data_IF_656719028221
#
_entry.id   IF_656719028221
#
_cell.length_a   1.000
_cell.length_b   1.000
_cell.length_c   1.000
_cell.angle_alpha   90.00
_cell.angle_beta   90.00
_cell.angle_gamma   90.00
#
_symmetry.space_group_name_H-M   'P 1'
#
loop_
_entity.id
_entity.type
_entity.pdbx_description
1 polymer ?
#
# COMPACT_ATOMS: atom_id res chain seq x y z
N UNK A 1 -7.23 41.81 -8.03
CA UNK A 1 -6.49 40.76 -8.99
C UNK A 1 -5.48 39.58 -8.70
N UNK A 2 -4.73 39.88 -7.46
CA UNK A 2 -3.74 39.04 -7.54
C UNK A 2 -4.51 37.96 -7.01
N UNK A 3 -5.31 37.26 -6.51
CA UNK A 3 -5.64 36.03 -5.40
C UNK A 3 -6.41 35.54 -6.60
N UNK A 4 -6.21 35.45 -7.77
CA UNK A 4 -7.31 34.93 -8.95
C UNK A 4 -5.81 33.90 -9.72
N UNK A 5 -4.67 34.87 -9.61
CA UNK A 5 -3.72 34.18 -10.35
C UNK A 5 -2.39 33.35 -10.21
N UNK A 6 -2.83 33.54 -8.51
CA UNK A 6 -2.12 32.46 -7.67
C UNK A 6 -2.45 31.07 -7.64
N UNK A 7 -4.04 30.87 -7.88
CA UNK A 7 -5.21 29.73 -7.61
C UNK A 7 -4.53 28.97 -8.70
N UNK A 8 -4.57 29.95 -10.08
CA UNK A 8 -3.77 29.18 -11.40
C UNK A 8 -2.72 28.49 -11.57
N UNK A 9 -1.85 29.10 -11.05
CA UNK A 9 -0.48 28.54 -10.98
C UNK A 9 -0.19 27.42 -10.10
N UNK A 10 -1.06 27.58 -8.86
CA UNK A 10 -1.05 26.46 -7.48
C UNK A 10 -1.99 25.49 -8.48
N UNK A 11 -2.83 25.36 -9.67
CA UNK A 11 -3.65 24.58 -10.01
C UNK A 11 -3.05 23.40 -10.95
N UNK A 12 -2.39 24.12 -11.34
CA UNK A 12 -0.97 24.04 -12.44
C UNK A 12 -0.06 23.14 -12.04
N UNK A 13 0.51 23.85 -11.06
CA UNK A 13 1.36 22.65 -10.28
C UNK A 13 0.85 21.51 -9.39
N UNK A 14 -0.02 21.61 -8.99
CA UNK A 14 -0.82 20.52 -8.68
C UNK A 14 -0.88 19.24 -9.70
N UNK A 15 -1.43 19.92 -11.14
CA UNK A 15 -1.79 18.89 -12.00
C UNK A 15 -0.45 18.42 -12.04
N UNK A 16 0.22 19.04 -12.38
CA UNK A 16 1.75 18.29 -13.11
C UNK A 16 2.64 17.22 -12.10
N UNK A 17 2.40 17.39 -10.76
CA UNK A 17 2.45 16.78 -9.76
C UNK A 17 1.91 15.51 -9.69
N UNK A 18 0.86 15.54 -10.11
CA UNK A 18 -0.24 13.95 -9.76
C UNK A 18 -0.10 13.64 -10.80
N UNK A 19 0.59 14.21 -12.13
CA UNK A 19 1.06 12.97 -13.51
C UNK A 19 1.93 12.79 -13.40
N UNK A 20 3.21 13.32 -12.65
CA UNK A 20 4.61 13.18 -12.43
C UNK A 20 4.47 11.89 -11.06
N UNK A 21 3.49 11.79 -10.37
CA UNK A 21 3.20 10.72 -9.36
C UNK A 21 2.65 9.28 -9.86
N UNK A 22 2.13 9.75 -11.03
CA UNK A 22 1.27 8.47 -12.35
C UNK A 22 2.34 8.06 -12.80
N UNK A 23 2.59 8.33 -13.18
CA UNK A 23 4.15 8.14 -14.17
C UNK A 23 5.09 7.10 -13.54
N UNK A 24 5.42 7.99 -12.15
CA UNK A 24 6.77 7.23 -11.48
C UNK A 24 5.94 5.77 -10.78
N UNK A 25 4.84 6.11 -10.52
CA UNK A 25 3.96 4.81 -9.40
C UNK A 25 3.83 3.83 -10.92
N UNK A 26 3.34 3.82 -11.97
CA UNK A 26 3.63 2.49 -13.36
C UNK A 26 5.34 2.60 -13.45
N UNK A 27 6.29 3.28 -13.72
CA UNK A 27 7.35 2.96 -13.08
C UNK A 27 7.61 1.83 -12.38
N UNK A 28 7.87 2.59 -11.04
CA UNK A 28 7.68 1.64 -9.46
C UNK A 28 7.05 0.10 -9.89
N UNK A 29 5.37 -0.16 -10.28
CA UNK A 29 4.86 -0.94 -10.51
C UNK A 29 5.50 -2.47 -11.74
N UNK A 30 6.13 -1.40 -12.64
CA UNK A 30 6.64 -2.65 -13.51
C UNK A 30 8.29 -2.94 -13.03
N UNK A 31 8.95 -2.29 -12.35
CA UNK A 31 10.53 -2.74 -11.59
C UNK A 31 10.25 -3.63 -10.67
N UNK A 32 8.84 -3.37 -9.98
CA UNK A 32 8.78 -4.31 -8.59
C UNK A 32 8.23 -5.67 -9.24
N UNK A 33 7.52 -5.62 -9.81
CA UNK A 33 6.85 -6.88 -10.81
C UNK A 33 7.94 -7.64 -10.92
N UNK A 34 8.98 -6.91 -12.29
CA UNK A 34 10.20 -7.77 -12.52
C UNK A 34 11.16 -8.18 -11.79
N UNK A 35 11.32 -7.59 -10.89
CA UNK A 35 11.79 -8.01 -9.69
C UNK A 35 11.25 -9.14 -8.55
N UNK A 36 9.94 -9.22 -8.51
CA UNK A 36 9.65 -9.90 -7.46
C UNK A 36 9.63 -11.03 -8.47
N UNK A 37 9.49 -11.52 -9.85
CA UNK A 37 9.43 -12.12 -10.88
C UNK A 37 11.18 -13.22 -11.14
N UNK A 38 12.06 -12.14 -10.89
CA UNK A 38 13.05 -13.09 -10.88
C UNK A 38 13.72 -13.95 -9.24
N UNK A 39 13.21 -12.58 -8.15
CA UNK A 39 13.28 -13.29 -7.09
C UNK A 39 12.85 -14.54 -7.15
N UNK A 40 11.24 -14.64 -7.49
CA UNK A 40 10.99 -15.58 -7.21
C UNK A 40 11.31 -17.12 -8.01
N UNK A 41 11.85 -16.92 -9.12
CA UNK A 41 12.53 -17.65 -10.01
C UNK A 41 14.00 -17.84 -9.71
N UNK A 42 14.90 -17.32 -8.92
CA UNK A 42 15.89 -18.24 -7.63
C UNK A 42 15.54 -18.54 -6.70
N UNK A 43 14.71 -18.20 -5.61
CA UNK A 43 13.96 -19.06 -4.86
C UNK A 43 13.84 -20.37 -5.28
N UNK A 44 12.69 -20.33 -6.27
CA UNK A 44 12.44 -21.73 -6.36
C UNK A 44 13.50 -22.85 -7.05
N UNK A 45 14.48 -22.11 -7.83
CA UNK A 45 16.06 -22.70 -8.03
C UNK A 45 16.94 -23.06 -6.94
N UNK A 46 16.69 -22.48 -5.96
CA UNK A 46 17.76 -22.44 -4.68
C UNK A 46 17.17 -22.89 -3.61
N UNK A 47 15.67 -23.40 -3.56
CA UNK A 47 14.96 -23.78 -2.30
C UNK A 47 14.95 -23.08 -1.28
N UNK A 48 14.92 -21.78 -1.34
CA UNK A 48 14.85 -20.91 -0.15
C UNK A 48 13.47 -20.53 -0.04
N UNK A 49 13.07 -20.56 1.37
CA UNK A 49 11.48 -20.44 1.86
C UNK A 49 11.89 -18.95 2.14
N UNK A 50 10.93 -18.48 1.41
CA UNK A 50 10.87 -16.67 1.45
C UNK A 50 10.01 -15.99 2.44
N UNK A 51 9.61 -17.11 3.08
CA UNK A 51 8.67 -16.40 4.07
C UNK A 51 9.07 -16.99 5.55
N UNK A 52 10.65 -16.49 5.64
CA UNK A 52 11.12 -16.29 7.28
C UNK A 52 10.12 -15.37 8.04
N UNK A 53 10.52 -15.95 9.33
CA UNK A 53 10.11 -15.21 10.61
C UNK A 53 10.63 -13.75 10.57
N UNK A 54 9.74 -12.87 10.92
CA UNK A 54 9.76 -11.40 10.88
C UNK A 54 11.17 -11.03 12.30
N UNK A 55 12.19 -11.14 11.46
CA UNK A 55 13.48 -10.80 12.73
C UNK A 55 12.98 -9.60 13.70
N UNK A 56 12.44 -8.50 14.07
CA UNK A 56 11.82 -7.60 14.75
C UNK A 56 11.38 -8.42 15.57
N UNK A 57 10.15 -9.22 15.64
CA UNK A 57 9.60 -10.78 16.29
C UNK A 57 10.75 -11.57 16.91
N UNK A 58 11.54 -11.78 16.52
CA UNK A 58 12.23 -12.82 16.92
C UNK A 58 13.79 -11.92 18.07
N UNK A 59 13.89 -10.51 17.65
CA UNK A 59 14.64 -9.39 18.63
C UNK A 59 13.72 -9.45 19.98
N UNK A 60 12.72 -8.86 19.73
CA UNK A 60 11.90 -8.02 20.32
C UNK A 60 10.60 -8.81 21.31
N UNK A 61 10.24 -10.15 20.78
CA UNK A 61 9.05 -11.21 21.00
C UNK A 61 7.72 -10.53 20.10
N UNK A 62 7.52 -9.01 20.17
CA UNK A 62 6.67 -7.88 19.50
C UNK A 62 6.50 -8.43 18.00
N UNK A 63 4.83 -8.10 17.62
CA UNK A 63 4.84 -7.96 16.13
C UNK A 63 5.11 -6.42 15.80
N UNK A 64 6.04 -6.87 14.61
CA UNK A 64 6.37 -5.30 13.68
C UNK A 64 5.10 -4.58 13.64
N UNK A 65 4.95 -3.05 12.90
CA UNK A 65 3.68 -2.70 12.44
C UNK A 65 3.43 -3.12 11.55
N UNK A 66 4.29 -3.83 10.43
CA UNK A 66 4.38 -4.23 8.98
C UNK A 66 4.00 -5.92 9.20
N UNK A 67 3.86 -6.59 9.96
CA UNK A 67 3.88 -8.01 10.14
C UNK A 67 2.40 -8.72 10.12
N UNK A 68 2.71 -9.34 9.20
CA UNK A 68 1.39 -10.23 8.30
C UNK A 68 0.71 -9.53 7.00
N UNK A 69 1.47 -8.27 6.78
CA UNK A 69 0.96 -7.21 5.24
C UNK A 69 1.83 -8.53 3.88
N UNK A 70 2.14 -9.06 4.45
CA UNK A 70 2.85 -10.32 2.66
C UNK A 70 1.65 -11.30 2.76
N UNK A 71 1.06 -12.00 3.78
CA UNK A 71 0.27 -12.69 4.28
C UNK A 71 -1.03 -12.34 3.63
N UNK A 72 -1.49 -10.82 3.93
CA UNK A 72 -2.56 -10.37 4.08
C UNK A 72 -2.91 -10.23 2.35
N UNK A 73 -1.49 -9.90 1.37
CA UNK A 73 -1.88 -9.31 0.27
C UNK A 73 -1.95 -10.72 -0.99
N UNK A 74 -1.34 -12.07 0.36
CA UNK A 74 -1.29 -13.18 -0.90
C UNK A 74 -2.46 -13.90 -0.53
N UNK A 75 -3.79 -13.43 0.82
CA UNK A 75 -5.32 -13.33 1.13
C UNK A 75 -5.67 -13.14 -0.09
N UNK A 76 -5.86 -11.43 -0.11
CA UNK A 76 -6.32 -10.85 -0.68
C UNK A 76 -6.24 -11.23 -2.60
N UNK A 77 -4.68 -11.71 -3.15
CA UNK A 77 -4.84 -12.43 -4.41
C UNK A 77 -5.61 -13.34 -4.31
N UNK A 78 -6.06 -14.38 -3.21
CA UNK A 78 -7.06 -15.37 -3.52
C UNK A 78 -8.57 -15.15 -3.64
N UNK A 79 -8.70 -13.92 -3.36
CA UNK A 79 -9.82 -13.31 -2.88
C UNK A 79 -10.51 -13.74 -1.77
N UNK A 80 -9.59 -13.62 -0.47
CA UNK A 80 -10.46 -14.18 1.20
C UNK A 80 -10.14 -12.76 1.63
N UNK A 81 -10.97 -11.88 1.22
CA UNK A 81 -10.92 -10.32 1.90
C UNK A 81 -10.94 -10.57 3.26
N UNK A 82 -11.94 -11.34 3.63
CA UNK A 82 -11.82 -11.68 5.45
C UNK A 82 -10.82 -11.51 6.04
N UNK A 83 -9.74 -12.53 5.60
CA UNK A 83 -8.87 -12.91 6.20
C UNK A 83 -7.56 -11.92 6.01
N UNK A 84 -7.35 -11.18 4.82
CA UNK A 84 -6.92 -10.21 4.04
C UNK A 84 -6.86 -8.63 5.33
N UNK A 85 -8.09 -8.14 5.47
CA UNK A 85 -8.52 -7.50 7.04
C UNK A 85 -8.06 -7.98 8.14
N UNK A 86 -8.16 -9.33 8.49
CA UNK A 86 -7.17 -9.79 9.63
C UNK A 86 -5.81 -9.48 10.04
N UNK A 87 -5.01 -9.68 8.93
CA UNK A 87 -4.16 -10.37 8.73
C UNK A 87 -3.11 -8.67 9.02
N UNK A 88 -3.97 -7.54 7.57
CA UNK A 88 -3.39 -6.18 7.58
C UNK A 88 -4.04 -5.54 7.07
N UNK A 89 -5.06 -4.85 7.34
CA UNK A 89 -6.21 -4.35 7.33
C UNK A 89 -5.59 -2.80 6.01
N UNK A 90 -4.28 -2.13 6.66
CA UNK A 90 -3.38 -1.46 5.32
C UNK A 90 -3.42 -2.02 4.02
N UNK A 91 -3.47 -3.47 3.80
CA UNK A 91 -3.15 -4.10 2.27
C UNK A 91 -3.99 -3.20 1.27
N UNK A 92 -5.51 -3.84 1.83
CA UNK A 92 -6.93 -3.69 1.19
C UNK A 92 -7.09 -2.16 0.99
N UNK A 93 -6.61 -1.36 2.30
CA UNK A 93 -6.81 0.50 1.91
C UNK A 93 -5.52 0.74 1.00
N UNK A 94 -4.56 0.14 1.07
CA UNK A 94 -3.54 0.94 -0.34
C UNK A 94 -3.92 0.96 -1.70
N UNK A 95 -4.53 -0.86 -1.93
CA UNK A 95 -4.66 -1.81 -2.90
C UNK A 95 -6.09 -1.12 -3.49
N UNK A 96 -7.04 -0.52 -3.15
CA UNK A 96 -8.23 -0.32 -3.08
C UNK A 96 -8.10 1.57 -3.46
N UNK A 97 -7.54 2.58 -2.73
CA UNK A 97 -6.61 4.09 -2.61
C UNK A 97 -5.84 3.66 -4.00
N UNK A 98 -5.24 2.66 -4.35
CA UNK A 98 -4.00 2.55 -5.88
C UNK A 98 -5.29 2.74 -6.62
N UNK A 99 -6.25 1.63 -6.52
CA UNK A 99 -6.71 1.11 -7.80
C UNK A 99 -7.61 2.66 -8.06
N UNK A 100 -8.34 3.28 -7.55
CA UNK A 100 -8.92 4.44 -7.64
C UNK A 100 -8.41 5.41 -8.61
N UNK A 101 -7.25 5.79 -7.55
CA UNK A 101 -6.09 6.77 -8.47
C UNK A 101 -6.03 6.02 -9.89
N UNK A 102 -5.20 5.20 -9.84
CA UNK A 102 -4.93 4.87 -11.36
C UNK A 102 -6.19 4.50 -12.81
N UNK A 103 -7.18 4.00 -11.70
CA UNK A 103 -8.56 4.63 -12.76
C UNK A 103 -8.82 5.75 -13.24
N UNK A 104 -8.51 7.13 -12.03
CA UNK A 104 -9.42 8.11 -12.31
C UNK A 104 -7.92 8.95 -12.91
N UNK A 105 -6.66 8.82 -12.90
CA UNK A 105 -5.93 9.47 -14.17
C UNK A 105 -5.88 8.87 -15.11
N UNK A 106 -6.20 7.63 -15.43
CA UNK A 106 -6.16 6.90 -16.64
C UNK A 106 -7.60 7.32 -17.73
N UNK A 107 -8.58 7.64 -16.83
CA UNK A 107 -9.63 8.18 -17.69
C UNK A 107 -9.75 9.97 -17.88
N UNK A 108 -8.87 10.88 -16.91
CA UNK A 108 -8.73 11.65 -17.46
C UNK A 108 -7.29 11.96 -18.48
N UNK A 109 -6.61 11.12 -18.78
CA UNK A 109 -5.54 10.54 -19.76
C UNK A 109 -6.50 10.78 -21.47
N UNK A 110 -7.54 9.54 -21.18
CA UNK A 110 -7.93 9.36 -21.57
C UNK A 110 -9.51 10.10 -22.56
N UNK A 111 -9.67 11.10 -21.82
CA UNK A 111 -10.71 12.35 -22.27
C UNK A 111 -10.01 13.15 -22.38
N UNK A 112 -8.59 13.28 -22.26
CA UNK A 112 -7.86 14.39 -22.65
C UNK A 112 -8.04 15.79 -21.82
N UNK A 113 -8.47 15.25 -20.85
CA UNK A 113 -8.45 16.39 -19.20
C UNK A 113 -9.53 16.73 -19.03
N UNK A 114 -10.82 16.38 -19.64
CA UNK A 114 -12.36 16.63 -19.36
C UNK A 114 -12.71 16.31 -18.09
N UNK A 115 -12.43 15.26 -17.85
CA UNK A 115 -12.83 14.40 -16.25
C UNK A 115 -11.19 15.25 -15.46
N UNK A 116 -11.78 15.62 -13.92
CA UNK A 116 -10.77 15.99 -12.97
C UNK A 116 -10.03 14.32 -12.60
N UNK A 117 -9.17 14.16 -12.47
CA UNK A 117 -8.45 13.45 -11.91
C UNK A 117 -8.25 13.75 -10.51
N UNK A 118 -8.27 12.51 -10.04
CA UNK A 118 -8.53 11.85 -7.96
C UNK A 118 -7.06 12.70 -7.81
N UNK A 119 -7.06 13.48 -6.62
CA UNK A 119 -5.44 14.68 -6.34
C UNK A 119 -5.51 13.56 -4.55
N UNK A 120 -4.48 13.00 -5.04
CA UNK A 120 -4.02 12.64 -3.39
C UNK A 120 -3.46 13.63 -2.59
N UNK A 121 -4.38 13.42 -1.48
CA UNK A 121 -4.33 14.70 -0.21
C UNK A 121 -3.60 13.90 0.78
N UNK A 122 -2.78 14.66 1.70
CA UNK A 122 -2.19 14.41 2.80
C UNK A 122 -3.11 13.54 3.84
N UNK A 123 -4.44 13.73 3.81
CA UNK A 123 -5.66 12.83 4.39
C UNK A 123 -5.52 11.52 4.18
N UNK A 124 -5.44 11.09 3.18
CA UNK A 124 -5.20 9.57 3.13
C UNK A 124 -4.07 8.49 3.52
N UNK A 125 -2.80 9.74 3.78
CA UNK A 125 -1.52 9.67 4.11
C UNK A 125 -2.06 9.28 6.04
N UNK A 126 -2.97 10.10 6.21
CA UNK A 126 -3.27 10.05 7.51
C UNK A 126 -4.06 9.28 8.31
N UNK A 127 -4.65 8.26 7.12
CA UNK A 127 -5.56 7.33 7.35
C UNK A 127 -4.82 6.14 7.56
N UNK A 128 -3.78 5.94 6.41
CA UNK A 128 -2.90 4.76 6.21
C UNK A 128 -2.48 4.41 7.47
N UNK A 129 -1.97 5.97 8.21
CA UNK A 129 -0.94 5.84 9.33
C UNK A 129 -1.50 5.33 10.82
N UNK A 130 -2.88 6.21 10.61
CA UNK A 130 -3.43 5.30 11.39
C UNK A 130 -3.99 3.76 11.93
N UNK A 131 -4.51 3.24 10.44
CA UNK A 131 -4.65 1.90 10.64
C UNK A 131 -3.66 1.17 10.94
N UNK A 132 -1.70 1.69 10.26
CA UNK A 132 -0.64 0.97 10.86
C UNK A 132 -1.02 1.00 12.69
N UNK A 133 -0.97 1.76 13.19
CA UNK A 133 -0.95 1.80 14.51
C UNK A 133 -1.97 1.22 15.36
N UNK A 134 -3.21 1.22 14.41
CA UNK A 134 -4.74 0.27 15.12
C UNK A 134 -4.15 -1.04 14.93
N UNK A 135 -3.64 -1.24 13.90
CA UNK A 135 -3.27 -2.86 13.66
C UNK A 135 -2.15 -2.98 14.53
N UNK A 136 -1.10 -2.55 14.92
CA UNK A 136 -0.20 -2.65 15.43
C UNK A 136 -0.18 -2.91 16.90
N UNK A 137 -1.34 -2.27 17.90
CA UNK A 137 -1.43 -1.86 18.95
C UNK A 137 -2.32 -3.08 19.51
N UNK A 138 -3.49 -3.22 18.52
CA UNK A 138 -4.47 -4.77 18.56
C UNK A 138 -3.85 -5.81 18.59
N UNK A 139 -2.77 -6.11 17.65
CA UNK A 139 -2.08 -7.96 17.42
C UNK A 139 -0.89 -7.99 18.89
N UNK A 140 -0.46 -6.65 18.95
CA UNK A 140 0.43 -6.27 20.60
C UNK A 140 -0.67 -6.97 21.61
N UNK A 141 -1.53 -6.01 22.09
CA UNK A 141 -2.22 -6.60 23.09
C UNK A 141 -2.75 -7.84 23.05
N UNK A 142 -3.37 -8.53 22.16
CA UNK A 142 -3.65 -9.72 21.78
C UNK A 142 -2.37 -10.90 22.70
N UNK A 143 -1.45 -10.74 21.55
CA UNK A 143 -0.31 -11.76 21.66
C UNK A 143 -0.09 -11.26 23.52
N UNK A 144 -0.24 -10.51 24.22
CA UNK A 144 0.37 -9.96 25.29
C UNK A 144 -0.95 -10.61 26.59
N UNK A 145 -2.20 -10.56 25.98
CA UNK A 145 -3.21 -10.98 27.20
C UNK A 145 -3.57 -12.31 26.78
N UNK A 146 -3.27 -13.04 25.66
CA UNK A 146 -3.69 -14.21 25.69
C UNK A 146 -2.58 -15.25 25.26
N UNK A 147 -1.19 -14.88 25.15
CA UNK A 147 -0.18 -15.67 24.35
C UNK A 147 -0.74 -16.35 23.42
N UNK A 148 -1.57 -16.17 22.72
CA UNK A 148 -2.30 -16.46 21.20
C UNK A 148 -1.61 -16.20 20.07
N UNK A 149 -0.34 -16.32 19.06
CA UNK A 149 0.16 -16.01 18.00
C UNK A 149 -1.60 -15.86 16.87
N UNK A 150 -1.63 -14.91 16.69
CA UNK A 150 -2.33 -14.78 15.19
C UNK A 150 -1.87 -14.65 14.32
N UNK A 151 -0.09 -14.83 14.11
CA UNK A 151 0.18 -15.19 12.33
C UNK A 151 1.28 -16.29 13.13
N UNK A 152 1.63 -17.48 12.82
CA UNK A 152 2.37 -18.43 13.19
C UNK A 152 4.05 -18.08 12.48
#
# INVERSE_FOLDING_TARGET
MLFRSLNFRQLLREKDSDTVVYIIGICIFFITGITALIIKGIAVRYDINMLTECQFRHLTGLYCPGCGGTRAFIYLIHGNIPKSILYHPLVIYAVILTAFFYMSQTFRFLTHGRVKGMHLKYFYLYIALFLVVVNFIIKNIILITRHVYIIP
#
